data_IF_516559419689
#
_entry.id   IF_516559419689
#
_cell.length_a   1.000
_cell.length_b   1.000
_cell.length_c   1.000
_cell.angle_alpha   90.00
_cell.angle_beta   90.00
_cell.angle_gamma   90.00
#
_symmetry.space_group_name_H-M   'P 1'
#
loop_
_entity.id
_entity.type
_entity.pdbx_description
1 polymer ?
#
# COMPACT_ATOMS: atom_id res chain seq x y z
N UNK A 1 -11.65 -3.15 17.60
CA UNK A 1 -10.68 -2.46 16.86
C UNK A 1 -11.69 -2.31 15.60
N UNK A 2 -12.82 -1.53 14.81
CA UNK A 2 -13.07 -2.11 13.51
C UNK A 2 -11.66 -1.47 12.38
N UNK A 3 -11.84 -2.42 11.49
CA UNK A 3 -10.62 -2.32 10.81
C UNK A 3 -11.37 -1.23 9.62
N UNK A 4 -10.01 -0.60 9.23
CA UNK A 4 -10.57 0.53 7.70
C UNK A 4 -11.32 0.04 6.58
N UNK A 5 -11.57 0.70 6.06
CA UNK A 5 -12.49 -0.05 4.80
C UNK A 5 -11.77 0.10 3.62
N UNK A 6 -11.25 -0.55 2.62
CA UNK A 6 -10.28 -0.74 1.88
C UNK A 6 -10.45 -0.30 0.43
N UNK A 7 -10.16 0.90 -0.26
CA UNK A 7 -10.60 1.43 -1.00
C UNK A 7 -9.51 1.02 -2.44
N UNK A 8 -9.90 0.06 -3.36
CA UNK A 8 -9.02 -0.35 -4.69
C UNK A 8 -9.92 0.15 -5.88
N UNK A 9 -9.18 1.11 -6.62
CA UNK A 9 -9.57 1.77 -8.08
C UNK A 9 -8.89 0.93 -8.65
N UNK A 10 -9.59 0.53 -9.62
CA UNK A 10 -9.33 -0.82 -10.55
C UNK A 10 -8.88 -0.08 -11.82
N UNK A 11 -7.88 -0.77 -11.91
CA UNK A 11 -6.82 -0.42 -13.07
C UNK A 11 -6.89 -1.25 -14.37
N UNK A 12 -6.38 -0.72 -15.77
CA UNK A 12 -6.72 -1.63 -16.77
C UNK A 12 -6.10 -2.95 -16.82
N UNK A 13 -4.54 -3.19 -15.68
CA UNK A 13 -4.17 -4.24 -15.98
C UNK A 13 -4.66 -5.33 -15.42
N UNK A 14 -5.32 -6.33 -16.09
CA UNK A 14 -6.35 -7.62 -15.59
C UNK A 14 -5.04 -8.26 -14.28
N UNK A 15 -4.03 -9.46 -14.92
CA UNK A 15 -2.80 -9.63 -13.99
C UNK A 15 -2.60 -8.81 -13.31
N UNK A 16 -2.77 -7.80 -13.18
CA UNK A 16 -1.92 -6.80 -11.78
C UNK A 16 -3.18 -7.01 -11.00
N UNK A 17 -4.31 -6.68 -11.48
CA UNK A 17 -5.67 -6.62 -10.55
C UNK A 17 -5.67 -8.07 -9.86
N UNK A 18 -5.62 -9.41 -10.86
CA UNK A 18 -5.42 -10.58 -10.24
C UNK A 18 -4.80 -10.96 -9.41
N UNK A 19 -3.17 -10.61 -9.05
CA UNK A 19 -2.54 -11.00 -8.36
C UNK A 19 -2.41 -10.08 -6.83
N UNK A 20 -3.47 -8.80 -7.33
CA UNK A 20 -3.91 -7.57 -5.96
C UNK A 20 -4.27 -8.18 -5.37
N UNK A 21 -5.32 -8.77 -6.02
CA UNK A 21 -6.94 -9.59 -5.46
C UNK A 21 -6.77 -11.18 -4.96
N UNK A 22 -5.76 -11.83 -5.63
CA UNK A 22 -5.65 -12.92 -4.16
C UNK A 22 -4.28 -12.58 -3.60
N UNK A 23 -3.35 -11.30 -3.44
CA UNK A 23 -2.56 -11.13 -2.07
C UNK A 23 -3.70 -10.74 -1.31
N UNK A 24 -4.73 -9.82 -1.54
CA UNK A 24 -5.87 -9.49 -0.20
C UNK A 24 -6.48 -10.76 0.35
N UNK A 25 -6.62 -11.36 -0.83
CA UNK A 25 -7.33 -12.68 -0.01
C UNK A 25 -6.50 -13.30 0.88
N UNK A 26 -5.35 -13.92 0.80
CA UNK A 26 -4.51 -14.27 1.55
C UNK A 26 -4.26 -14.02 2.97
N UNK A 27 -4.41 -12.40 2.72
CA UNK A 27 -3.17 -11.42 3.66
C UNK A 27 -4.40 -10.22 4.82
N UNK A 28 -5.21 -10.22 3.88
CA UNK A 28 -6.23 -9.54 4.62
C UNK A 28 -7.39 -10.69 5.74
N UNK A 29 -7.84 -9.87 6.76
CA UNK A 29 -8.80 -10.43 8.03
C UNK A 29 -10.34 -10.50 6.86
N UNK A 30 -11.13 -11.87 7.18
CA UNK A 30 -11.99 -12.33 6.61
C UNK A 30 -13.40 -11.11 7.22
N UNK A 31 -14.26 -10.43 6.30
CA UNK A 31 -15.16 -9.81 6.78
C UNK A 31 -14.37 -8.47 6.61
N UNK A 32 -13.48 -8.35 6.32
CA UNK A 32 -12.76 -6.73 6.47
C UNK A 32 -13.82 -6.03 4.56
N UNK A 33 -14.18 -4.68 5.03
CA UNK A 33 -15.31 -4.28 4.07
C UNK A 33 -13.91 -3.98 2.82
N UNK A 34 -13.94 -4.06 1.64
CA UNK A 34 -13.37 -3.52 0.53
C UNK A 34 -14.12 -3.43 -0.53
N UNK A 35 -13.91 -1.99 -1.21
CA UNK A 35 -14.67 -1.34 -2.41
C UNK A 35 -14.28 -1.41 -3.48
N UNK A 36 -14.23 -2.39 -4.77
CA UNK A 36 -13.26 -1.98 -5.94
C UNK A 36 -14.12 -1.03 -6.64
N UNK A 37 -13.14 -0.21 -7.02
CA UNK A 37 -14.07 0.99 -7.86
C UNK A 37 -13.60 1.23 -9.53
N UNK A 38 -14.72 0.88 -10.26
CA UNK A 38 -14.17 0.50 -11.67
C UNK A 38 -14.16 2.44 -12.41
N UNK A 39 -13.63 3.30 -12.52
CA UNK A 39 -13.96 4.71 -13.36
C UNK A 39 -14.10 4.47 -15.11
N UNK A 40 -14.59 3.52 -15.01
CA UNK A 40 -15.28 3.23 -16.72
C UNK A 40 -14.06 2.53 -17.66
N UNK A 41 -12.49 2.11 -16.53
CA UNK A 41 -11.06 1.97 -17.22
C UNK A 41 -11.41 0.40 -17.19
N UNK A 42 -11.94 -0.93 -16.36
CA UNK A 42 -11.85 -1.90 -16.77
C UNK A 42 -12.22 -2.69 -17.64
N UNK A 43 -11.50 -3.27 -19.05
CA UNK A 43 -11.89 -4.07 -20.02
C UNK A 43 -13.05 -5.27 -19.74
N UNK A 44 -13.00 -6.00 -20.90
CA UNK A 44 -13.68 -7.57 -20.08
C UNK A 44 -13.11 -8.25 -19.49
N UNK A 45 -11.78 -8.44 -19.78
CA UNK A 45 -10.84 -9.53 -18.85
C UNK A 45 -10.56 -8.76 -17.73
N UNK A 46 -10.45 -7.72 -16.95
CA UNK A 46 -10.71 -6.73 -15.97
C UNK A 46 -12.05 -7.47 -14.99
N UNK A 47 -13.42 -6.98 -15.85
CA UNK A 47 -14.78 -7.44 -15.23
C UNK A 47 -14.51 -8.52 -14.86
N UNK A 48 -14.24 -9.81 -15.82
CA UNK A 48 -14.32 -11.30 -15.67
C UNK A 48 -13.51 -11.85 -14.26
N UNK A 49 -11.90 -11.19 -13.88
CA UNK A 49 -11.24 -11.44 -12.85
C UNK A 49 -12.14 -10.71 -11.53
N UNK A 50 -12.59 -9.39 -11.91
CA UNK A 50 -13.24 -9.15 -10.52
C UNK A 50 -14.87 -10.14 -9.89
N UNK A 51 -15.28 -10.44 -11.32
CA UNK A 51 -16.73 -11.43 -11.01
C UNK A 51 -15.92 -13.00 -10.55
N UNK A 52 -15.22 -13.14 -10.90
CA UNK A 52 -14.48 -14.63 -10.45
C UNK A 52 -14.16 -14.52 -9.07
N UNK A 53 -13.55 -13.32 -8.56
CA UNK A 53 -12.81 -13.51 -6.96
C UNK A 53 -13.95 -12.74 -6.29
N UNK A 54 -14.78 -12.29 -6.54
CA UNK A 54 -16.19 -11.35 -6.07
C UNK A 54 -17.05 -13.01 -5.39
N UNK A 55 -17.09 -13.71 -6.75
CA UNK A 55 -18.17 -15.13 -6.18
C UNK A 55 -17.05 -15.84 -5.17
N UNK A 56 -15.88 -15.84 -4.86
CA UNK A 56 -15.03 -16.73 -3.82
C UNK A 56 -14.78 -16.31 -2.54
N UNK A 57 -14.72 -15.21 -2.56
CA UNK A 57 -14.01 -13.97 -1.59
C UNK A 57 -14.43 -13.78 -0.11
N UNK A 58 -13.47 -14.06 0.67
CA UNK A 58 -13.85 -14.13 2.01
C UNK A 58 -14.11 -12.55 2.52
N UNK A 59 -13.75 -11.93 1.91
CA UNK A 59 -13.56 -10.66 2.02
C UNK A 59 -15.31 -10.12 2.11
N UNK A 60 -15.84 -8.63 2.50
CA UNK A 60 -17.20 -7.68 2.66
C UNK A 60 -17.19 -7.16 1.68
N UNK A 61 -16.94 -7.58 0.05
CA UNK A 61 -16.72 -7.01 -1.11
C UNK A 61 -17.73 -6.43 -1.58
N UNK A 62 -17.62 -5.14 -2.41
CA UNK A 62 -18.10 -4.29 -3.17
C UNK A 62 -17.53 -3.87 -4.12
N UNK A 63 -18.58 -4.09 -5.44
CA UNK A 63 -17.78 -3.51 -6.69
C UNK A 63 -18.79 -2.64 -7.59
N UNK A 64 -18.02 -1.16 -7.43
CA UNK A 64 -19.16 -0.59 -8.53
C UNK A 64 -18.26 0.25 -9.75
N UNK A 65 -19.12 0.32 -10.37
CA UNK A 65 -18.45 0.76 -12.35
C UNK A 65 -19.30 2.27 -12.40
N UNK A 66 -18.60 2.99 -13.11
CA UNK A 66 -18.96 4.47 -13.84
C UNK A 66 -19.77 3.83 -15.29
N UNK A 67 -20.44 4.82 -15.34
CA UNK A 67 -20.85 4.34 -17.18
C UNK A 67 -20.06 5.40 -17.81
N UNK A 68 -19.44 6.32 -17.08
CA UNK A 68 -18.33 7.07 -18.02
C UNK A 68 -17.09 7.19 -17.18
N UNK A 69 -15.83 7.64 -17.37
CA UNK A 69 -14.31 8.00 -16.67
C UNK A 69 -15.10 9.29 -16.45
N UNK A 70 -14.60 9.75 -14.98
CA UNK A 70 -14.16 11.11 -14.92
C UNK A 70 -12.85 11.78 -13.95
N UNK A 71 -11.89 10.81 -14.16
CA UNK A 71 -10.28 10.99 -13.95
C UNK A 71 -9.85 10.33 -12.44
N UNK A 72 -8.76 9.90 -12.72
CA UNK A 72 -8.45 9.00 -11.50
C UNK A 72 -8.47 9.87 -10.24
N UNK A 73 -8.08 11.03 -9.95
CA UNK A 73 -8.29 11.65 -8.81
C UNK A 73 -9.99 12.12 -8.55
N UNK A 74 -10.62 12.83 -9.18
CA UNK A 74 -11.99 12.95 -8.96
C UNK A 74 -12.63 11.38 -8.53
N UNK A 75 -12.76 10.24 -9.26
CA UNK A 75 -13.16 9.06 -8.73
C UNK A 75 -12.90 8.99 -7.60
N UNK A 76 -11.20 9.04 -7.57
CA UNK A 76 -11.17 8.22 -6.28
C UNK A 76 -11.78 9.25 -5.06
N UNK A 77 -12.00 10.77 -4.76
CA UNK A 77 -12.39 11.69 -4.09
C UNK A 77 -13.72 11.11 -3.65
N UNK A 78 -14.76 10.94 -5.11
CA UNK A 78 -16.14 10.51 -4.98
C UNK A 78 -16.43 9.33 -3.80
N UNK A 79 -15.18 8.67 -3.82
CA UNK A 79 -15.55 7.10 -3.23
C UNK A 79 -14.63 7.47 -1.62
N UNK A 80 -13.80 8.14 -1.61
CA UNK A 80 -13.37 8.88 -0.02
C UNK A 80 -14.60 9.51 0.37
N UNK A 81 -15.11 10.32 -0.28
CA UNK A 81 -16.22 11.16 0.31
C UNK A 81 -17.40 9.86 0.96
N UNK A 82 -17.48 9.09 -0.16
CA UNK A 82 -18.96 7.85 0.11
C UNK A 82 -18.28 7.01 1.49
N UNK A 83 -17.16 7.03 2.01
CA UNK A 83 -16.41 6.77 2.88
C UNK A 83 -16.50 7.21 4.35
N UNK A 84 -17.26 8.95 4.13
CA UNK A 84 -17.68 9.67 5.39
C UNK A 84 -16.27 9.98 6.33
N UNK A 85 -16.45 9.59 7.47
CA UNK A 85 -15.16 10.06 8.19
C UNK A 85 -14.58 8.69 8.89
N UNK A 86 -14.76 7.71 8.08
CA UNK A 86 -13.68 6.40 8.26
C UNK A 86 -12.76 6.80 7.99
N UNK A 87 -11.80 6.10 8.54
CA UNK A 87 -10.48 5.72 8.33
C UNK A 87 -10.49 5.20 6.90
N UNK A 88 -9.35 5.03 6.08
CA UNK A 88 -9.60 4.61 4.94
C UNK A 88 -8.41 4.17 3.95
N UNK A 89 -8.11 2.89 3.93
CA UNK A 89 -6.88 2.25 3.48
C UNK A 89 -6.90 2.07 1.34
N UNK A 90 -6.46 3.19 0.91
CA UNK A 90 -6.18 3.13 -0.37
C UNK A 90 -4.71 2.57 -1.29
N UNK A 91 -4.94 1.68 -1.93
CA UNK A 91 -4.57 0.83 -2.35
C UNK A 91 -4.30 0.90 -3.52
N UNK A 92 -3.30 0.94 -4.59
CA UNK A 92 -2.68 0.75 -6.28
C UNK A 92 -3.12 -0.60 -6.97
N UNK A 93 -3.80 -0.35 -7.87
CA UNK A 93 -4.33 -1.56 -8.49
C UNK A 93 -3.24 -2.73 -8.80
N UNK A 94 -2.33 -2.65 -8.51
CA UNK A 94 -1.05 -3.48 -8.78
C UNK A 94 -0.12 -3.81 -7.36
N UNK A 95 -1.18 -3.35 -6.12
CA UNK A 95 -0.55 -3.50 -4.68
C UNK A 95 -0.13 -4.92 -4.61
N UNK A 96 0.46 -5.37 -4.21
CA UNK A 96 1.09 -7.10 -3.46
C UNK A 96 0.96 -6.79 -1.70
N UNK A 97 0.16 -6.92 -0.97
CA UNK A 97 -0.12 -6.67 0.53
C UNK A 97 0.34 -7.92 1.18
N UNK A 98 1.22 -7.93 2.04
CA UNK A 98 1.87 -8.77 2.62
C UNK A 98 1.12 -9.38 4.24
N UNK A 99 1.19 -10.78 4.53
CA UNK A 99 0.71 -10.27 6.29
C UNK A 99 0.42 -9.60 6.88
N UNK A 100 -0.45 -9.29 7.88
CA UNK A 100 -0.35 -8.12 9.06
C UNK A 100 -0.69 -6.62 8.28
N UNK A 101 -0.69 -6.54 7.12
CA UNK A 101 -0.32 -5.14 6.84
C UNK A 101 -1.29 -4.07 7.46
N UNK A 102 -2.68 -4.84 7.04
CA UNK A 102 -4.03 -3.44 7.36
C UNK A 102 -4.06 -3.45 8.81
N UNK A 103 -3.90 -4.04 9.74
CA UNK A 103 -3.80 -4.15 10.94
C UNK A 103 -2.28 -3.47 11.39
N UNK A 104 -1.59 -3.46 11.10
CA UNK A 104 -0.35 -2.98 11.08
C UNK A 104 -0.61 -0.73 11.36
N UNK A 105 -0.70 -0.94 9.74
CA UNK A 105 -1.35 0.94 9.41
C UNK A 105 -2.32 0.71 10.04
N UNK A 106 -3.45 0.19 10.65
CA UNK A 106 -4.53 0.54 11.74
C UNK A 106 -4.16 1.25 12.47
N UNK A 107 -3.00 0.25 13.58
CA UNK A 107 -2.51 0.23 15.13
C UNK A 107 -1.51 1.40 14.66
N UNK A 108 -0.86 1.56 13.68
CA UNK A 108 0.18 2.68 13.66
C UNK A 108 -0.51 4.48 13.42
N UNK A 109 -1.91 4.22 13.40
CA UNK A 109 -2.78 5.30 13.06
C UNK A 109 -3.49 5.33 14.79
N UNK A 110 -3.85 4.27 15.19
CA UNK A 110 -4.05 4.76 16.69
C UNK A 110 -3.56 5.05 17.70
N UNK A 111 -2.28 4.73 17.80
CA UNK A 111 -1.09 4.77 18.74
C UNK A 111 -0.77 6.35 18.72
N UNK A 112 -1.09 7.31 17.47
CA UNK A 112 -0.83 8.59 17.89
C UNK A 112 -1.83 9.13 16.98
N UNK A 113 -2.71 10.43 17.55
CA UNK A 113 -4.43 10.93 17.01
C UNK A 113 -3.11 12.16 15.92
N UNK A 114 -1.90 12.71 16.06
CA UNK A 114 -1.14 13.59 15.53
C UNK A 114 -0.70 12.90 13.53
N UNK A 115 -0.97 11.35 13.65
CA UNK A 115 -0.54 10.77 12.42
C UNK A 115 -1.96 11.19 11.52
N UNK A 116 -2.07 11.82 10.33
CA UNK A 116 -2.92 11.83 9.61
C UNK A 116 -2.53 10.31 7.97
N UNK A 117 -1.79 10.22 8.36
CA UNK A 117 -1.47 9.31 6.65
C UNK A 117 -0.56 8.01 7.41
N UNK A 118 -0.64 7.05 7.11
CA UNK A 118 0.39 5.98 7.70
C UNK A 118 0.66 5.28 6.25
N UNK A 119 2.30 4.91 5.80
CA UNK A 119 2.22 4.45 4.46
C UNK A 119 3.48 3.03 5.11
N UNK A 120 3.35 1.94 4.32
CA UNK A 120 3.91 0.94 4.53
C UNK A 120 4.98 1.38 3.62
N UNK A 121 6.42 0.31 4.26
CA UNK A 121 7.67 -0.06 3.13
C UNK A 121 6.83 -0.82 1.64
N UNK A 122 7.37 -0.64 0.66
CA UNK A 122 7.45 -1.02 -0.01
C UNK A 122 8.67 -1.52 -1.27
N UNK A 123 8.95 -2.41 -2.43
CA UNK A 123 9.68 -2.68 -3.08
C UNK A 123 10.36 -1.55 -4.15
N UNK A 124 9.44 -0.36 -4.30
CA UNK A 124 9.19 0.74 -4.79
C UNK A 124 9.12 2.00 -4.10
N UNK A 125 9.42 2.69 -4.92
CA UNK A 125 8.51 4.50 -4.74
C UNK A 125 9.73 5.55 -4.21
N UNK A 126 9.71 6.53 -4.10
CA UNK A 126 10.81 7.36 -4.05
C UNK A 126 11.63 7.45 -2.57
N UNK A 127 10.77 7.57 -1.57
CA UNK A 127 11.00 7.35 -0.33
C UNK A 127 10.88 6.26 0.78
N UNK A 128 10.10 5.01 0.35
CA UNK A 128 10.02 3.83 0.97
C UNK A 128 10.31 2.76 0.26
N UNK A 129 10.97 2.76 -0.49
CA UNK A 129 11.63 1.68 -1.15
C UNK A 129 12.66 0.46 -0.43
N UNK A 130 12.35 -0.57 -0.47
CA UNK A 130 13.35 -1.61 0.51
C UNK A 130 13.65 -2.30 -0.72
N UNK A 131 15.51 -3.09 -0.78
CA UNK A 131 16.23 -2.55 0.16
C UNK A 131 17.12 -1.33 0.11
N UNK A 132 16.56 -0.82 -1.58
CA UNK A 132 17.48 0.04 -1.86
C UNK A 132 16.38 1.44 -2.65
N UNK A 133 16.43 2.84 -2.08
CA UNK A 133 15.90 3.65 -2.16
C UNK A 133 15.64 4.03 -3.55
N UNK A 134 14.76 4.98 -3.81
CA UNK A 134 14.45 5.89 -5.33
C UNK A 134 14.29 4.67 -6.15
N UNK A 135 14.06 3.02 -6.17
CA UNK A 135 14.43 1.92 -7.38
C UNK A 135 13.07 1.14 -7.12
N UNK A 136 12.83 0.72 -8.10
CA UNK A 136 12.22 -0.71 -8.09
C UNK A 136 12.55 -1.76 -8.05
N UNK A 137 12.56 -2.71 -6.77
CA UNK A 137 13.23 -3.53 -5.66
C UNK A 137 12.64 -4.86 -6.58
N UNK A 138 13.30 -6.18 -7.01
CA UNK A 138 12.59 -7.72 -7.08
C UNK A 138 11.75 -7.67 -5.54
N UNK A 139 10.43 -8.32 -5.58
CA UNK A 139 10.04 -8.82 -4.45
C UNK A 139 11.36 -10.11 -3.87
N UNK A 140 11.39 -10.51 -2.68
CA UNK A 140 11.96 -11.55 -2.08
C UNK A 140 10.63 -12.79 -2.28
N UNK A 141 11.53 -13.99 -2.71
CA UNK A 141 10.64 -14.97 -2.97
C UNK A 141 9.76 -15.13 -1.74
N UNK A 142 10.02 -15.62 -0.44
CA UNK A 142 9.89 -15.53 0.52
C UNK A 142 8.98 -13.80 1.21
N UNK A 143 7.76 -13.96 0.85
CA UNK A 143 7.21 -12.61 1.04
C UNK A 143 6.84 -12.71 2.87
N UNK A 144 6.36 -14.07 2.82
CA UNK A 144 5.86 -14.17 4.75
C UNK A 144 7.61 -14.25 5.50
N UNK A 145 8.46 -14.16 5.05
CA UNK A 145 9.56 -13.79 5.96
C UNK A 145 10.09 -12.26 6.02
N UNK A 146 9.58 -11.81 5.00
CA UNK A 146 9.54 -10.05 5.10
C UNK A 146 8.72 -9.77 5.83
N UNK A 147 7.29 -10.14 5.72
CA UNK A 147 6.37 -9.75 6.35
C UNK A 147 6.95 -9.81 8.38
N UNK A 148 7.21 -11.62 8.58
CA UNK A 148 7.48 -11.16 9.63
C UNK A 148 8.99 -10.17 10.32
N UNK A 149 9.68 -10.00 9.59
CA UNK A 149 10.60 -9.38 9.98
C UNK A 149 10.29 -7.73 9.45
N UNK A 150 9.94 -6.97 9.25
CA UNK A 150 9.04 -5.98 9.26
C UNK A 150 8.17 -5.92 10.65
N UNK A 151 6.91 -7.20 10.81
CA UNK A 151 6.51 -7.00 12.27
C UNK A 151 7.68 -6.99 13.26
N UNK A 152 9.01 -7.91 13.47
CA UNK A 152 9.69 -7.39 14.37
C UNK A 152 10.48 -6.18 14.48
N UNK A 153 10.07 -5.10 13.40
CA UNK A 153 11.11 -3.45 13.73
C UNK A 153 10.63 -2.74 14.69
N UNK A 154 11.17 -2.00 15.35
CA UNK A 154 10.75 -1.26 16.33
C UNK A 154 9.90 -0.13 15.47
N UNK A 155 8.83 0.48 16.37
CA UNK A 155 7.62 0.58 16.01
C UNK A 155 8.06 2.50 16.39
N UNK A 156 8.79 3.39 15.28
CA UNK A 156 9.32 4.45 15.66
C UNK A 156 8.61 5.39 14.42
N UNK A 157 7.80 4.95 13.23
CA UNK A 157 7.32 5.81 12.73
C UNK A 157 7.85 6.92 11.89
N UNK A 158 8.66 6.99 11.31
CA UNK A 158 9.58 8.43 10.88
C UNK A 158 8.69 9.35 10.09
N UNK A 159 8.53 10.53 9.98
CA UNK A 159 8.43 11.37 8.95
C UNK A 159 8.67 11.03 7.63
N UNK A 160 7.37 10.92 6.58
CA UNK A 160 7.85 11.35 5.26
C UNK A 160 7.33 12.82 4.88
N UNK A 161 7.85 13.00 3.69
CA UNK A 161 7.57 14.49 3.03
C UNK A 161 6.18 14.47 2.53
N UNK A 162 5.61 13.08 2.46
CA UNK A 162 4.17 13.01 2.11
C UNK A 162 3.87 11.53 1.96
N UNK A 163 2.81 11.31 1.88
CA UNK A 163 2.31 9.63 1.62
C UNK A 163 2.88 9.16 0.46
N UNK A 164 2.16 7.87 0.10
CA UNK A 164 3.11 7.23 -1.28
C UNK A 164 1.67 6.39 -1.62
N UNK A 165 1.30 6.46 -3.31
CA UNK A 165 0.61 5.88 -3.57
C UNK A 165 0.29 4.56 -3.86
N UNK A 166 1.11 4.10 -3.57
CA UNK A 166 1.12 2.26 -3.87
C UNK A 166 0.36 1.58 -2.55
N UNK A 167 0.05 2.35 -1.65
CA UNK A 167 -0.98 1.80 -0.50
C UNK A 167 -0.63 3.07 0.53
N UNK A 168 -1.70 3.90 1.31
CA UNK A 168 -1.78 4.24 2.02
C UNK A 168 -2.98 4.41 3.10
N UNK A 169 -2.93 4.17 4.35
CA UNK A 169 -4.10 4.40 5.48
C UNK A 169 -4.44 6.17 5.61
N UNK A 170 -5.47 6.58 5.46
CA UNK A 170 -5.75 7.84 5.39
C UNK A 170 -6.67 7.83 6.68
N UNK A 171 -6.26 9.27 7.43
CA UNK A 171 -7.29 9.46 8.81
C UNK A 171 -8.58 10.47 8.25
N UNK A 172 -9.55 9.48 8.37
CA UNK A 172 -10.70 10.29 8.32
C UNK A 172 -11.03 11.80 8.70
N UNK A 173 -10.98 11.82 9.70
CA UNK A 173 -10.70 13.67 10.39
C UNK A 173 -9.71 14.59 9.62
N UNK A 174 -8.66 14.05 9.49
CA UNK A 174 -7.37 14.63 8.89
C UNK A 174 -7.81 15.25 7.90
N UNK A 175 -8.65 14.04 6.89
CA UNK A 175 -9.00 14.11 5.18
C UNK A 175 -10.29 14.95 5.41
N UNK A 176 -10.53 15.70 6.50
CA UNK A 176 -11.99 15.87 6.14
C UNK A 176 -12.40 17.34 6.49
N UNK A 177 -11.27 17.39 7.78
CA UNK A 177 -10.34 19.27 7.68
C UNK A 177 -9.46 19.79 6.50
N UNK A 178 -8.45 18.84 5.88
CA UNK A 178 -8.09 18.96 5.15
C UNK A 178 -8.42 19.44 3.34
N UNK A 179 -9.97 19.17 3.77
CA UNK A 179 -11.12 19.18 2.31
C UNK A 179 -10.85 18.51 1.34
N UNK A 180 -10.41 17.07 1.72
CA UNK A 180 -10.33 15.86 0.71
C UNK A 180 -9.31 16.44 -0.75
N UNK A 181 -9.43 15.52 -1.48
CA UNK A 181 -8.40 15.70 -2.69
C UNK A 181 -8.94 17.28 -3.51
N UNK A 182 -7.74 17.57 -3.99
CA UNK A 182 -7.90 18.82 -4.97
C UNK A 182 -8.10 18.20 -6.60
N UNK A 183 -9.38 17.55 -6.91
CA UNK A 183 -9.43 16.93 -8.13
C UNK A 183 -9.91 18.25 -9.57
N UNK A 184 -9.37 19.50 -9.33
CA UNK A 184 -9.72 20.57 -10.04
C UNK A 184 -8.40 20.66 -10.79
N UNK A 185 -7.45 20.70 -10.16
CA UNK A 185 -5.55 21.00 -10.06
C UNK A 185 -5.32 20.00 -10.37
N UNK A 186 -5.38 18.46 -10.12
CA UNK A 186 -4.48 17.66 -10.11
C UNK A 186 -5.82 16.50 -11.21
N UNK A 187 -4.85 15.73 -12.18
CA UNK A 187 -5.32 14.77 -12.66
C UNK A 187 -5.22 13.18 -11.84
N UNK A 188 -3.91 13.25 -11.50
CA UNK A 188 -3.55 11.86 -10.57
C UNK A 188 -3.60 11.71 -9.25
N UNK A 189 -4.04 10.29 -9.04
CA UNK A 189 -4.16 10.37 -7.54
C UNK A 189 -2.63 10.49 -6.72
N UNK A 190 -1.19 10.89 -7.37
CA UNK A 190 -0.15 10.86 -7.11
C UNK A 190 -0.26 12.38 -6.27
N UNK A 191 -0.25 13.35 -7.49
CA UNK A 191 -0.23 14.65 -7.07
C UNK A 191 -1.41 15.18 -6.14
N UNK A 192 -2.70 14.38 -6.40
CA UNK A 192 -3.62 15.11 -5.35
C UNK A 192 -3.52 14.46 -3.72
N UNK A 193 -2.62 13.42 -3.78
CA UNK A 193 -2.61 12.74 -2.35
C UNK A 193 -0.99 13.67 -1.61
N UNK A 194 -0.16 13.94 -3.03
CA UNK A 194 1.13 15.01 -2.51
C UNK A 194 0.14 16.28 -1.74
N UNK A 195 -0.78 17.01 -2.55
CA UNK A 195 -1.32 18.13 -1.95
C UNK A 195 -1.87 18.05 -0.97
N UNK A 196 -2.60 16.94 -0.57
CA UNK A 196 -3.40 16.31 0.98
C UNK A 196 -2.75 16.43 1.43
N UNK A 197 -1.16 15.79 1.78
CA UNK A 197 -0.45 15.36 2.78
C UNK A 197 -0.03 16.53 2.92
N UNK A 198 0.60 17.65 2.04
CA UNK A 198 0.92 18.55 2.65
C UNK A 198 0.05 19.59 3.42
N UNK A 199 -1.07 19.67 3.16
CA UNK A 199 -2.68 20.82 3.44
C UNK A 199 -2.35 20.08 5.00
N UNK A 200 -2.38 18.67 5.14
CA UNK A 200 -2.84 18.05 6.64
C UNK A 200 -1.28 18.79 7.22
N UNK A 201 0.05 18.72 6.48
CA UNK A 201 1.35 18.80 7.09
C UNK A 201 1.06 20.26 7.83
N UNK A 202 0.14 21.21 7.01
CA UNK A 202 -0.05 22.24 7.36
C UNK A 202 -1.12 22.94 8.18
N UNK A 203 -1.58 21.73 8.60
CA UNK A 203 -2.71 21.71 9.83
C UNK A 203 -1.99 20.91 11.18
N UNK A 204 -0.88 20.29 10.96
CA UNK A 204 -0.07 20.02 11.94
C UNK A 204 -0.15 18.56 12.21
N UNK A 205 -0.74 17.95 11.31
CA UNK A 205 -0.29 16.45 11.13
C UNK A 205 0.95 15.92 10.67
N UNK A 206 0.72 14.96 10.93
CA UNK A 206 1.70 14.05 10.72
C UNK A 206 1.80 12.84 9.32
N UNK A 207 2.72 12.88 8.13
CA UNK A 207 2.46 11.76 7.14
C UNK A 207 4.05 10.80 7.81
N UNK A 208 3.52 9.53 8.29
CA UNK A 208 4.70 9.02 8.63
C UNK A 208 5.26 7.38 7.97
N UNK A 209 6.24 7.43 7.74
CA UNK A 209 6.03 5.62 7.69
C UNK A 209 5.89 4.61 9.01
N UNK A 210 5.24 3.24 8.19
CA UNK A 210 4.26 2.45 8.89
C UNK A 210 5.41 1.17 8.93
N UNK A 211 6.53 1.39 9.75
CA UNK A 211 7.54 0.57 9.71
C UNK A 211 7.51 -0.62 10.04
N UNK A 212 6.25 -1.07 10.07
CA UNK A 212 6.41 -2.47 10.44
C UNK A 212 5.32 -3.10 9.67
N UNK A 213 4.76 -2.18 8.37
CA UNK A 213 4.13 -3.13 7.55
C UNK A 213 4.83 -2.96 5.89
N UNK A 214 4.36 -3.96 4.92
CA UNK A 214 4.67 -3.73 4.00
C UNK A 214 3.97 -4.09 2.75
N UNK A 215 3.53 -3.35 1.60
CA UNK A 215 2.57 -3.39 1.11
C UNK A 215 3.71 -3.76 -1.04
N UNK A 216 3.62 -4.26 -1.59
CA UNK A 216 5.09 -4.36 -2.77
C UNK A 216 4.21 -4.01 -3.93
N UNK A 217 4.61 -3.56 -5.01
CA UNK A 217 3.72 -3.08 -6.34
C UNK A 217 4.63 -4.21 -7.34
N UNK A 218 4.06 -4.57 -8.15
CA UNK A 218 4.56 -4.13 -9.62
C UNK A 218 5.11 -3.09 -10.46
N UNK A 219 4.42 -2.19 -10.09
CA UNK A 219 4.47 -0.93 -11.57
C UNK A 219 5.47 0.36 -10.55
N UNK A 220 5.30 0.74 -10.97
CA UNK A 220 6.19 2.70 -10.58
C UNK A 220 4.40 3.58 -11.34
N UNK A 221 3.83 3.60 -10.54
CA UNK A 221 3.07 4.78 -10.77
C UNK A 221 3.48 6.25 -11.45
N UNK A 222 2.70 6.93 -12.38
CA UNK A 222 3.23 7.52 -12.79
C UNK A 222 2.30 9.39 -12.55
N UNK A 223 2.82 10.55 -12.18
CA UNK A 223 1.99 11.64 -12.32
C UNK A 223 1.34 11.48 -13.58
N UNK A 224 0.20 12.47 -13.78
CA UNK A 224 -0.35 12.80 -14.94
C UNK A 224 0.59 14.37 -15.63
N UNK A 225 0.39 14.51 -16.48
CA UNK A 225 0.80 15.14 -17.24
C UNK A 225 0.82 16.60 -16.97
N UNK A 226 1.88 17.84 -16.73
CA UNK A 226 1.30 19.49 -16.22
C UNK A 226 1.09 19.16 -14.27
N UNK A 227 1.18 18.02 -13.70
CA UNK A 227 0.84 17.94 -12.61
C UNK A 227 2.01 18.23 -11.46
N UNK A 228 3.49 17.67 -11.92
CA UNK A 228 4.25 17.98 -11.19
C UNK A 228 4.83 19.30 -11.33
N UNK A 229 4.47 20.01 -12.53
CA UNK A 229 4.09 21.53 -12.81
C UNK A 229 3.38 22.59 -11.28
N UNK A 230 2.24 22.02 -11.68
CA UNK A 230 0.80 22.44 -10.64
C UNK A 230 2.11 22.21 -8.94
N UNK A 231 2.14 20.49 -8.76
CA UNK A 231 2.83 21.26 -7.39
C UNK A 231 3.78 21.89 -7.44
N UNK A 232 4.86 21.90 -7.47
CA UNK A 232 6.27 23.04 -7.80
C UNK A 232 5.58 24.31 -7.69
N UNK A 233 4.33 25.01 -8.52
CA UNK A 233 3.96 26.12 -8.54
C UNK A 233 3.41 26.16 -7.18
N UNK A 234 2.36 25.61 -6.90
CA UNK A 234 1.68 25.84 -5.47
C UNK A 234 2.45 25.46 -3.92
N UNK A 235 3.41 24.41 -4.35
CA UNK A 235 4.48 24.05 -3.04
C UNK A 235 5.48 23.97 -3.56
N UNK A 236 6.45 25.40 -3.81
CA UNK A 236 7.58 25.89 -4.22
C UNK A 236 8.73 24.88 -3.17
N UNK A 237 8.61 25.25 -1.76
CA UNK A 237 9.53 24.33 -0.90
C UNK A 237 9.53 22.80 -1.41
N UNK A 238 8.31 22.27 -2.10
CA UNK A 238 8.07 20.85 -2.29
C UNK A 238 9.41 19.67 -2.61
N UNK A 239 9.56 20.65 -3.62
CA UNK A 239 11.12 19.80 -4.40
C UNK A 239 12.33 19.72 -3.70
N UNK A 240 12.64 20.88 -2.88
CA UNK A 240 13.78 21.32 -2.39
C UNK A 240 13.56 20.64 -0.90
N UNK A 241 12.61 20.23 -0.90
CA UNK A 241 12.52 19.17 0.75
C UNK A 241 12.38 17.66 0.79
N UNK A 242 11.53 17.18 -0.95
CA UNK A 242 12.05 16.00 -1.31
C UNK A 242 13.68 15.64 -1.79
N UNK A 243 13.81 16.45 -2.16
CA UNK A 243 15.31 16.19 -2.32
C UNK A 243 16.29 16.62 -1.51
N UNK A 244 16.16 16.97 -0.26
CA UNK A 244 17.16 17.08 0.67
C UNK A 244 16.39 15.53 1.54
N UNK A 245 15.12 15.17 1.11
CA UNK A 245 14.99 13.93 1.99
C UNK A 245 15.46 12.61 1.29
N UNK A 246 15.53 13.05 0.50
CA UNK A 246 16.37 11.87 -0.65
C UNK A 246 17.94 11.73 -0.33
N UNK A 247 18.54 12.66 -0.17
CA UNK A 247 20.02 13.03 -0.67
C UNK A 247 20.42 12.52 1.13
N UNK A 248 19.56 13.14 2.28
CA UNK A 248 19.83 12.66 3.32
C UNK A 248 19.50 11.51 4.25
N UNK A 249 18.82 10.78 3.36
CA UNK A 249 17.92 9.44 3.41
C UNK A 249 17.67 9.17 5.00
N UNK A 250 16.77 9.18 5.59
CA UNK A 250 16.55 9.35 6.89
C UNK A 250 16.35 8.41 7.40
N UNK A 251 16.09 7.50 6.39
CA UNK A 251 15.29 6.27 6.30
C UNK A 251 16.59 4.92 6.13
N UNK A 252 18.05 5.55 5.66
CA UNK A 252 18.79 4.50 5.66
C UNK A 252 19.17 3.39 6.70
N UNK A 253 19.00 3.62 8.29
CA UNK A 253 19.09 3.24 8.95
C UNK A 253 18.03 2.00 9.71
N UNK A 254 17.22 2.66 9.37
CA UNK A 254 15.79 1.63 9.09
C UNK A 254 15.93 0.58 7.69
N UNK A 255 16.29 1.25 6.75
CA UNK A 255 16.51 0.25 5.85
C UNK A 255 17.25 -1.09 5.91
N UNK A 256 18.48 -0.97 6.87
CA UNK A 256 19.69 -1.40 7.13
C UNK A 256 18.85 -2.19 8.16
N UNK A 257 18.27 -1.86 9.18
CA UNK A 257 17.30 -3.01 10.39
C UNK A 257 16.73 -3.61 9.85
N UNK A 258 15.92 -3.34 8.65
CA UNK A 258 14.79 -4.43 8.02
C UNK A 258 15.29 -5.10 7.42
N UNK A 259 16.39 -5.23 6.79
CA UNK A 259 17.54 -6.07 6.09
C UNK A 259 18.25 -7.39 7.00
N UNK A 260 18.61 -6.36 7.84
CA UNK A 260 19.05 -7.34 9.30
C UNK A 260 18.05 -8.25 9.56
N UNK A 261 16.82 -7.80 10.11
CA UNK A 261 15.71 -8.59 10.46
C UNK A 261 14.97 -9.57 9.29
N UNK A 262 15.20 -9.01 8.38
CA UNK A 262 15.21 -10.10 7.27
C UNK A 262 16.14 -11.24 7.30
N UNK A 263 17.25 -11.00 6.86
CA UNK A 263 18.23 -11.87 6.80
C UNK A 263 18.24 -12.80 8.44
N UNK A 264 17.55 -12.49 9.37
CA UNK A 264 18.14 -12.93 10.75
C UNK A 264 16.59 -13.88 10.73
N UNK A 265 15.35 -13.43 9.89
CA UNK A 265 14.08 -14.13 10.01
C UNK A 265 14.30 -15.94 9.71
N UNK A 266 13.83 -16.17 10.40
CA UNK A 266 13.82 -18.07 9.99
C UNK A 266 12.86 -18.47 8.39
N UNK A 267 14.14 -19.17 7.75
CA UNK A 267 13.43 -19.66 6.82
C UNK A 267 12.20 -20.58 7.35
N UNK A 268 11.57 -20.86 6.24
CA UNK A 268 10.44 -21.75 6.26
C UNK A 268 10.95 -23.15 6.32
N UNK A 269 10.77 -24.31 7.30
CA UNK A 269 11.52 -25.46 7.25
C UNK A 269 11.45 -26.03 5.81
N UNK A 270 12.20 -26.56 5.10
CA UNK A 270 11.63 -27.09 3.74
C UNK A 270 10.62 -28.23 4.13
N UNK A 271 9.55 -27.95 3.25
CA UNK A 271 8.52 -29.33 3.52
C UNK A 271 8.84 -30.08 3.20
N UNK A 272 8.36 -31.03 4.13
CA UNK A 272 8.80 -32.61 4.35
C UNK A 272 8.37 -33.51 3.03
N UNK A 273 9.20 -33.67 1.96
CA UNK A 273 8.60 -34.56 1.01
C UNK A 273 7.75 -35.52 1.25
N UNK A 274 6.60 -35.90 1.08
CA UNK A 274 5.60 -36.72 1.50
C UNK A 274 5.81 -38.30 1.08
N UNK A 275 7.04 -38.08 0.03
CA UNK A 275 7.59 -39.30 -0.95
C UNK A 275 8.73 -39.92 -0.21
N UNK A 276 9.58 -39.35 0.64
CA UNK A 276 11.43 -39.63 1.29
C UNK A 276 10.71 -40.41 2.41
N UNK A 277 9.33 -41.26 2.34
CA UNK A 277 9.16 -42.04 3.50
C UNK A 277 10.24 -43.51 3.12
N UNK A 278 11.03 -43.89 3.76
CA UNK A 278 11.45 -44.95 4.22
C UNK A 278 12.69 -45.52 3.03
N UNK A 279 13.88 -45.28 2.88
CA UNK A 279 14.70 -46.33 2.64
C UNK A 279 14.98 -46.85 4.22
N UNK A 280 14.53 -48.11 4.59
CA UNK A 280 15.21 -48.52 5.68
C UNK A 280 16.00 -49.32 5.78
N UNK A 281 16.96 -49.25 6.94
CA UNK A 281 18.02 -49.84 6.50
C UNK A 281 17.90 -51.24 6.70
N UNK A 282 18.08 -52.01 5.41
CA UNK A 282 18.13 -53.79 5.67
C UNK A 282 19.15 -53.98 7.02
N UNK A 283 18.06 -55.02 7.54
CA UNK A 283 18.28 -56.09 8.36
C UNK A 283 19.48 -56.67 7.95
N UNK A 284 20.45 -57.08 8.27
CA UNK A 284 21.20 -58.21 8.04
C UNK A 284 21.24 -59.28 9.13
N UNK A 285 20.84 -60.35 8.69
CA UNK A 285 20.91 -61.48 9.29
C UNK A 285 22.47 -62.84 9.26
N UNK A 286 22.29 -63.26 10.39
CA UNK A 286 23.92 -63.43 9.96
C UNK A 286 24.14 -64.75 9.39
#
# INVERSE_FOLDING_TARGET
>A
MTLPVILLPVGVDDAALDACLAALETTTPAGTPIWLADDAQGGPRVQAVIEHWLAHTRLQAEYTRRPRAIGESAHLEEMLRACGDADVAVLAPDALPLPGWLQQLADCLARDASIATATPWSNAGETVAWPRAGELNPLPADVERLARACAAMPLLHPELPSAITHAVLIRGSARARAGGLDTHSYGSWYAALVDLSLRMSGLGWRNVLCDDAFVGRRDEGRPADGDMELLANRWPTWTARLAEFLMDDPLHAHRLQLQQAYAQAPMPEPQRDLFDAGTMPGQGQP
#
